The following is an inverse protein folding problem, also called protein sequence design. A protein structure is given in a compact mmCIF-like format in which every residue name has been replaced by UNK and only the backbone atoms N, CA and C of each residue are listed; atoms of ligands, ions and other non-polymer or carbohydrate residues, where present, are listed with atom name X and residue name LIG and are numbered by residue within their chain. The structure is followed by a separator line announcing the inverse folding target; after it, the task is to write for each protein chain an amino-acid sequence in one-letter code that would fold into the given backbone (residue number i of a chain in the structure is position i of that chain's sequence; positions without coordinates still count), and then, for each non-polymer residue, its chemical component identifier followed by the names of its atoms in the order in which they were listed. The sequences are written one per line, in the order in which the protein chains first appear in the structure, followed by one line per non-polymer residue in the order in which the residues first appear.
data_IF_457324108955
#
_entry.id   IF_457324108955
#
_cell.length_a   1.000
_cell.length_b   1.000
_cell.length_c   1.000
_cell.angle_alpha   90.00
_cell.angle_beta   90.00
_cell.angle_gamma   90.00
#
_symmetry.space_group_name_H-M   'P 1'
#
loop_
_entity.id
_entity.type
_entity.pdbx_description
1 polymer ?
#
# COMPACT_ATOMS: atom_id res chain seq x y z
N UNK A 1 5.39 6.84 -2.99
CA UNK A 1 4.60 7.12 -2.00
C UNK A 1 4.40 9.05 -2.62
N UNK A 2 3.01 9.06 -2.48
CA UNK A 2 2.16 10.11 -2.69
C UNK A 2 3.17 11.88 -2.07
N UNK A 3 2.70 13.01 -2.72
CA UNK A 3 3.52 13.91 -2.27
C UNK A 3 2.88 14.14 -0.61
N UNK A 4 1.45 13.55 -0.68
CA UNK A 4 0.37 13.70 0.94
C UNK A 4 1.39 13.15 1.39
N UNK A 5 1.14 11.88 1.36
CA UNK A 5 2.20 10.91 2.17
C UNK A 5 3.16 11.52 2.65
N UNK A 6 4.17 12.20 2.16
CA UNK A 6 5.38 13.00 2.27
C UNK A 6 5.13 13.87 2.88
N UNK A 7 4.50 14.47 2.74
CA UNK A 7 3.69 16.18 3.63
C UNK A 7 3.61 15.48 4.61
N UNK A 8 2.48 14.69 5.09
CA UNK A 8 1.99 13.92 6.52
C UNK A 8 3.22 13.23 7.50
N UNK A 9 4.16 12.98 6.33
CA UNK A 9 4.62 12.20 7.51
C UNK A 9 6.40 12.87 7.93
N UNK A 10 6.21 13.85 6.89
CA UNK A 10 7.23 15.55 7.77
C UNK A 10 6.65 15.67 8.48
N UNK A 11 5.20 16.32 8.50
CA UNK A 11 4.45 17.35 9.61
C UNK A 11 4.53 15.89 10.87
N UNK A 12 4.05 15.00 10.86
CA UNK A 12 4.06 14.23 12.08
C UNK A 12 5.93 13.99 12.61
N UNK A 13 6.64 13.91 11.93
CA UNK A 13 7.98 13.91 12.04
C UNK A 13 8.44 14.98 13.06
N UNK A 14 7.94 16.39 12.49
CA UNK A 14 8.36 17.60 13.15
C UNK A 14 7.51 17.46 14.81
N UNK A 15 6.40 17.51 14.44
CA UNK A 15 5.49 17.40 15.60
C UNK A 15 5.73 16.35 16.77
N UNK A 16 6.77 15.45 16.61
CA UNK A 16 7.18 14.40 17.65
C UNK A 16 8.77 15.00 17.54
N UNK A 17 9.20 15.46 17.16
CA UNK A 17 10.49 16.15 17.13
C UNK A 17 11.91 14.79 16.88
N UNK A 18 11.27 13.84 15.83
CA UNK A 18 11.94 12.95 15.44
C UNK A 18 12.46 13.19 14.07
N UNK A 19 13.93 12.54 14.11
CA UNK A 19 14.69 12.41 12.70
C UNK A 19 14.33 11.71 11.73
N UNK A 20 14.56 12.09 10.45
CA UNK A 20 13.94 11.71 8.91
C UNK A 20 15.09 11.79 8.55
N UNK A 21 15.05 10.53 7.52
CA UNK A 21 15.43 10.25 6.11
C UNK A 21 15.29 10.21 5.55
N UNK A 22 15.15 10.99 4.06
CA UNK A 22 14.38 10.57 2.70
C UNK A 22 15.09 10.04 1.69
N UNK A 23 14.77 8.84 1.40
CA UNK A 23 15.67 7.80 0.36
C UNK A 23 14.39 7.70 -1.00
N UNK A 24 14.88 8.31 -2.21
CA UNK A 24 14.82 7.98 -3.59
C UNK A 24 15.08 6.75 -3.87
N UNK A 25 14.01 6.22 -4.16
CA UNK A 25 14.60 4.86 -4.68
C UNK A 25 13.99 4.39 -6.38
N UNK A 26 13.01 5.39 -6.86
CA UNK A 26 12.40 5.16 -8.42
C UNK A 26 13.48 4.97 -9.38
N UNK A 27 15.12 5.01 -9.10
CA UNK A 27 15.95 4.98 -9.94
C UNK A 27 16.44 2.87 -9.49
N UNK A 28 16.44 3.09 -8.43
CA UNK A 28 16.39 1.36 -8.09
C UNK A 28 15.44 0.56 -8.69
N UNK A 29 13.89 0.73 -8.39
CA UNK A 29 12.99 0.10 -9.12
C UNK A 29 12.87 0.25 -10.46
N UNK A 30 13.68 1.23 -11.05
CA UNK A 30 13.35 0.77 -12.63
C UNK A 30 14.31 0.12 -13.05
N UNK A 31 15.80 0.51 -12.56
CA UNK A 31 16.59 -0.50 -13.10
C UNK A 31 16.55 -2.07 -12.75
N UNK A 32 15.54 -2.38 -11.76
CA UNK A 32 15.01 -3.59 -11.14
C UNK A 32 13.86 -4.18 -12.35
N UNK A 33 13.42 -3.45 -13.38
CA UNK A 33 12.76 -3.32 -13.93
C UNK A 33 11.05 -3.38 -13.48
N UNK A 34 10.84 -2.73 -12.20
CA UNK A 34 9.35 -2.97 -11.42
C UNK A 34 8.42 -2.41 -12.43
N UNK A 35 8.91 -1.41 -13.03
CA UNK A 35 7.42 -0.51 -13.68
C UNK A 35 7.19 -1.31 -15.34
N UNK A 36 8.43 -1.69 -15.48
CA UNK A 36 8.47 -2.56 -17.02
C UNK A 36 7.55 -3.33 -16.64
N UNK A 37 8.13 -4.02 -15.82
CA UNK A 37 7.05 -5.96 -15.44
C UNK A 37 5.56 -5.71 -15.41
N UNK A 38 5.22 -4.55 -14.57
CA UNK A 38 4.09 -3.78 -14.37
C UNK A 38 3.51 -3.64 -15.11
N UNK A 39 4.16 -2.90 -16.06
CA UNK A 39 3.49 -1.66 -17.87
C UNK A 39 2.99 -3.23 -18.35
N UNK A 40 4.55 -4.81 -18.32
CA UNK A 40 3.68 -5.25 -19.15
C UNK A 40 2.21 -6.17 -19.40
N UNK A 41 2.27 -6.29 -17.63
CA UNK A 41 0.91 -7.01 -17.63
C UNK A 41 -0.17 -6.58 -17.45
N UNK A 42 -0.40 -5.40 -17.83
CA UNK A 42 -1.22 -4.36 -17.67
C UNK A 42 -1.67 -4.04 -19.37
N UNK A 43 -0.30 -4.21 -20.00
CA UNK A 43 -0.79 -4.06 -21.94
C UNK A 43 -1.22 -5.50 -22.23
N UNK A 44 -1.22 -6.75 -21.35
CA UNK A 44 -2.26 -8.16 -21.77
C UNK A 44 -3.66 -7.68 -21.70
N UNK A 45 -4.28 -6.77 -21.12
CA UNK A 45 -5.24 -6.58 -21.01
C UNK A 45 -5.65 -5.17 -21.49
N UNK A 46 -4.83 -4.19 -21.65
CA UNK A 46 -5.02 -2.62 -22.23
C UNK A 46 -4.31 -3.04 -23.03
N UNK A 47 -4.11 -3.00 -24.23
CA UNK A 47 -2.90 -3.42 -25.50
C UNK A 47 -2.42 -1.56 -26.21
N UNK A 48 -3.09 -0.47 -25.40
CA UNK A 48 -2.32 0.84 -25.79
C UNK A 48 -2.28 1.88 -24.46
N UNK A 49 -2.26 1.10 -23.49
CA UNK A 49 -1.50 1.11 -21.89
C UNK A 49 -0.78 2.04 -21.98
N UNK A 50 -0.26 3.06 -22.21
CA UNK A 50 1.10 3.98 -22.01
C UNK A 50 0.81 4.84 -20.08
N UNK A 51 2.04 5.64 -20.32
CA UNK A 51 2.98 6.16 -19.74
C UNK A 51 2.01 6.89 -18.59
N UNK A 52 0.91 7.94 -19.12
CA UNK A 52 -0.03 8.89 -18.45
C UNK A 52 -1.18 8.33 -17.93
N UNK A 53 -1.81 6.51 -18.25
CA UNK A 53 -2.81 6.23 -17.61
C UNK A 53 -2.42 6.33 -16.20
N UNK A 54 -3.56 6.12 -15.48
CA UNK A 54 -3.55 5.79 -14.16
C UNK A 54 -4.36 4.56 -14.13
N UNK A 55 -3.84 3.59 -12.71
CA UNK A 55 -4.81 2.43 -13.13
C UNK A 55 -4.83 1.99 -11.44
N UNK A 56 -5.64 1.13 -11.25
CA UNK A 56 -5.92 0.61 -9.71
C UNK A 56 -5.97 -0.65 -10.04
N UNK A 57 -5.68 -1.90 -9.12
CA UNK A 57 -6.49 -3.11 -8.97
C UNK A 57 -7.63 -3.38 -7.75
N UNK A 58 -8.69 -3.58 -8.05
CA UNK A 58 -9.94 -4.17 -7.62
C UNK A 58 -10.33 -5.58 -7.65
N UNK A 59 -11.06 -5.95 -6.49
CA UNK A 59 -12.11 -6.95 -5.93
C UNK A 59 -13.38 -6.59 -5.86
N UNK A 60 -14.15 -7.41 -6.27
CA UNK A 60 -15.59 -7.20 -6.02
C UNK A 60 -16.23 -6.80 -4.68
N UNK A 61 -16.35 -6.47 -4.15
CA UNK A 61 -17.58 -6.42 -3.07
C UNK A 61 -18.05 -7.97 -2.35
N UNK A 62 -17.48 -8.67 -1.01
CA UNK A 62 -18.40 -9.91 -0.76
C UNK A 62 -19.37 -9.54 -0.08
N UNK A 63 -20.20 -8.36 -0.31
CA UNK A 63 -21.68 -8.03 -0.60
C UNK A 63 -22.48 -8.65 -2.12
N UNK A 64 -21.97 -8.68 -3.14
CA UNK A 64 -22.45 -8.55 -4.47
C UNK A 64 -21.97 -10.37 -4.59
N UNK A 65 -23.36 -11.36 -4.02
CA UNK A 65 -23.24 -12.61 -4.37
C UNK A 65 -23.16 -13.39 -5.37
N UNK A 66 -23.81 -12.32 -6.71
CA UNK A 66 -23.67 -12.69 -7.82
C UNK A 66 -22.11 -12.39 -8.99
N UNK A 67 -21.22 -12.15 -8.13
CA UNK A 67 -19.63 -12.32 -8.79
C UNK A 67 -19.05 -13.09 -8.19
N UNK A 68 -17.98 -13.55 -9.22
CA UNK A 68 -16.85 -13.95 -8.95
C UNK A 68 -15.58 -13.49 -8.39
N UNK A 69 -15.32 -14.27 -7.19
CA UNK A 69 -13.75 -12.90 -6.61
C UNK A 69 -13.05 -12.96 -7.85
N UNK A 70 -12.89 -12.53 -8.53
CA UNK A 70 -11.72 -12.16 -10.10
C UNK A 70 -11.27 -10.70 -9.72
N UNK A 71 -10.12 -10.27 -9.75
CA UNK A 71 -9.11 -9.86 -9.49
C UNK A 71 -9.64 -8.79 -10.86
N UNK A 72 -9.58 -7.89 -10.93
CA UNK A 72 -10.14 -6.63 -12.40
C UNK A 72 -9.04 -5.53 -12.16
N UNK A 73 -8.32 -5.27 -13.26
CA UNK A 73 -8.10 -4.06 -13.43
C UNK A 73 -9.00 -3.18 -14.02
N UNK A 74 -8.52 -1.37 -12.93
CA UNK A 74 -9.41 -0.55 -13.45
C UNK A 74 -8.45 0.53 -13.95
N UNK A 75 -8.33 1.21 -15.29
CA UNK A 75 -7.29 1.79 -15.95
C UNK A 75 -8.25 3.38 -16.09
N UNK A 76 -7.55 4.30 -16.24
CA UNK A 76 -7.81 5.68 -16.57
C UNK A 76 -6.51 6.23 -17.71
N UNK A 77 -7.36 6.62 -18.69
CA UNK A 77 -6.69 7.02 -19.71
C UNK A 77 -6.63 8.48 -19.84
N UNK A 78 -6.00 9.14 -20.43
CA UNK A 78 -4.90 10.69 -20.18
C UNK A 78 -6.38 11.79 -20.31
N UNK A 79 -7.53 11.20 -21.18
CA UNK A 79 -8.81 11.79 -21.71
C UNK A 79 -9.65 11.75 -20.56
N UNK A 80 -9.58 11.17 -19.00
CA UNK A 80 -10.35 10.81 -18.22
C UNK A 80 -11.40 9.88 -18.33
N UNK A 81 -11.34 8.96 -19.48
CA UNK A 81 -12.24 8.15 -19.55
C UNK A 81 -11.49 6.61 -18.59
N UNK A 82 -12.78 5.98 -18.10
CA UNK A 82 -12.44 5.09 -17.25
C UNK A 82 -12.97 3.40 -17.59
N UNK A 83 -11.66 2.29 -17.57
CA UNK A 83 -12.34 1.57 -18.29
C UNK A 83 -11.58 0.54 -17.24
N UNK A 84 -12.87 -0.41 -16.92
CA UNK A 84 -12.33 -2.24 -15.87
C UNK A 84 -12.61 -3.28 -17.04
N UNK A 85 -11.54 -3.71 -16.76
CA UNK A 85 -11.54 -5.32 -17.09
C UNK A 85 -10.80 -6.26 -16.23
N UNK A 86 -10.97 -7.43 -16.57
CA UNK A 86 -11.03 -9.15 -15.68
C UNK A 86 -9.34 -9.18 -16.15
N UNK A 87 -8.85 -9.45 -14.73
CA UNK A 87 -7.38 -9.48 -14.97
C UNK A 87 -6.95 -11.33 -15.23
N UNK A 88 -6.39 -11.42 -16.15
CA UNK A 88 -5.74 -13.06 -16.14
C UNK A 88 -5.08 -13.32 -15.04
N UNK A 89 -5.07 -14.50 -14.16
CA UNK A 89 -4.52 -15.00 -13.61
C UNK A 89 -2.62 -14.37 -13.57
N UNK A 90 -2.16 -14.59 -14.40
CA UNK A 90 -0.39 -14.59 -15.06
C UNK A 90 -0.40 -12.94 -14.60
N UNK A 91 -1.46 -12.15 -15.49
CA UNK A 91 -0.50 -10.37 -15.62
C UNK A 91 -1.37 -9.90 -13.64
N UNK A 92 -2.61 -10.80 -13.33
CA UNK A 92 -2.19 -10.75 -11.63
C UNK A 92 -1.14 -10.49 -10.79
N UNK A 93 -0.82 -11.79 -10.77
CA UNK A 93 0.90 -12.00 -10.22
C UNK A 93 1.49 -11.34 -10.63
N UNK A 94 1.83 -11.12 -11.99
CA UNK A 94 2.68 -10.26 -12.51
C UNK A 94 3.33 -8.88 -11.72
N UNK A 95 1.47 -8.02 -11.70
CA UNK A 95 1.42 -6.91 -11.20
C UNK A 95 1.89 -6.98 -9.71
N UNK A 96 1.49 -7.94 -9.17
CA UNK A 96 1.45 -7.94 -7.15
C UNK A 96 2.91 -8.13 -7.19
N UNK A 97 3.47 -9.21 -8.07
CA UNK A 97 5.02 -9.19 -8.09
C UNK A 97 5.82 -7.75 -8.18
N UNK A 98 6.40 -7.74 -9.50
CA UNK A 98 6.26 -5.97 -9.38
C UNK A 98 6.10 -5.21 -8.13
N UNK A 99 4.78 -4.92 -7.94
CA UNK A 99 4.28 -4.07 -6.93
C UNK A 99 4.97 -4.19 -5.77
N UNK A 100 5.17 -5.60 -5.05
CA UNK A 100 6.02 -6.40 -3.83
C UNK A 100 7.56 -5.72 -3.76
N UNK A 101 8.43 -4.99 -5.12
CA UNK A 101 9.60 -4.79 -5.51
C UNK A 101 9.91 -3.78 -4.08
N UNK A 102 8.62 -2.57 -4.85
CA UNK A 102 8.38 -1.45 -3.89
C UNK A 102 8.76 -1.57 -2.12
N UNK A 103 7.95 -2.24 -1.72
CA UNK A 103 8.07 -2.53 -0.26
C UNK A 103 9.01 -3.61 0.49
N UNK A 104 9.61 -4.44 -0.58
CA UNK A 104 10.77 -4.94 -0.26
C UNK A 104 12.02 -3.80 -0.56
N UNK A 105 12.48 -2.84 -1.33
CA UNK A 105 13.22 -2.10 -1.23
C UNK A 105 13.30 -1.44 0.05
N UNK A 106 12.27 -0.34 0.17
CA UNK A 106 12.11 0.03 1.29
C UNK A 106 12.42 -0.76 2.28
N UNK A 107 12.47 -1.77 2.97
CA UNK A 107 12.57 -2.68 3.81
C UNK A 107 14.27 -2.69 3.77
N UNK A 108 14.98 -2.76 2.08
CA UNK A 108 16.78 -3.06 2.20
C UNK A 108 17.12 -1.29 2.43
N UNK A 109 16.07 -0.60 2.75
CA UNK A 109 16.84 1.11 3.03
C UNK A 109 16.80 0.83 4.69
N UNK A 110 15.39 0.76 5.13
CA UNK A 110 15.31 0.93 6.22
C UNK A 110 16.24 -0.08 7.50
N UNK A 111 16.36 -1.34 7.00
CA UNK A 111 17.19 -2.22 7.64
C UNK A 111 18.90 -1.85 7.88
N UNK A 112 19.10 -0.78 6.60
CA UNK A 112 20.55 -0.37 6.18
C UNK A 112 20.68 0.73 7.05
N UNK A 113 19.75 1.72 7.58
CA UNK A 113 19.74 2.50 8.64
C UNK A 113 19.64 1.98 9.86
N UNK A 114 18.71 0.91 10.52
CA UNK A 114 18.74 0.23 11.63
C UNK A 114 19.97 -0.19 12.18
N UNK A 115 20.62 -1.19 11.18
CA UNK A 115 22.00 -1.93 11.23
C UNK A 115 23.10 -0.93 12.02
N UNK A 116 23.22 0.39 10.79
CA UNK A 116 23.95 1.40 11.32
C UNK A 116 24.28 1.99 12.40
N UNK A 117 22.50 2.33 12.79
CA UNK A 117 22.64 3.26 13.77
C UNK A 117 22.48 1.72 15.15
N UNK A 118 22.87 0.83 14.80
CA UNK A 118 22.33 -0.79 15.78
C UNK A 118 21.10 0.02 16.93
N UNK A 119 19.82 0.28 15.68
CA UNK A 119 18.50 -0.36 16.35
C UNK A 119 17.75 -1.33 15.64
N UNK A 120 16.53 -0.75 16.54
CA UNK A 120 15.45 -2.47 16.04
C UNK A 120 14.60 -1.31 15.10
N UNK A 121 13.83 -2.34 14.51
CA UNK A 121 12.71 -2.15 12.92
C UNK A 121 11.52 -2.05 13.69
N UNK A 122 11.03 -1.00 13.96
CA UNK A 122 9.39 -1.37 13.97
C UNK A 122 8.77 -1.14 13.06
N UNK A 123 7.64 -2.64 12.85
CA UNK A 123 6.65 -2.85 12.19
C UNK A 123 5.36 -2.31 12.72
N UNK A 124 4.63 -1.89 11.71
CA UNK A 124 3.35 -1.00 11.99
C UNK A 124 2.11 -1.90 11.81
N UNK A 125 2.20 -3.48 11.29
CA UNK A 125 0.51 -3.47 11.13
C UNK A 125 0.09 -4.22 12.28
N UNK A 126 -1.45 -3.68 11.67
CA UNK A 126 -2.50 -3.77 13.27
C UNK A 126 -2.84 -5.05 13.07
N UNK A 127 -3.80 -5.53 14.02
CA UNK A 127 -4.25 -6.90 14.37
C UNK A 127 -5.01 -7.59 12.78
N UNK A 128 -5.50 -6.60 12.13
CA UNK A 128 -6.51 -7.26 11.06
C UNK A 128 -5.47 -7.54 9.99
N UNK A 129 -4.11 -6.40 9.84
CA UNK A 129 -3.45 -6.54 8.54
C UNK A 129 -2.36 -8.23 8.74
N UNK A 130 -2.27 -8.43 10.37
CA UNK A 130 -1.43 -9.03 10.40
C UNK A 130 -1.87 -10.78 10.71
N UNK A 131 -3.05 -10.87 11.08
CA UNK A 131 -3.84 -11.96 11.31
C UNK A 131 -4.20 -12.66 9.87
N UNK A 132 -4.94 -11.71 8.89
CA UNK A 132 -5.13 -11.86 7.47
C UNK A 132 -3.86 -12.13 6.93
N UNK A 133 -2.89 -11.47 6.85
CA UNK A 133 -1.38 -11.64 6.27
C UNK A 133 -1.68 -10.42 5.34
N UNK A 134 -2.36 -9.62 5.33
CA UNK A 134 -2.17 -7.87 4.43
C UNK A 134 -0.72 -7.45 4.93
N UNK A 135 0.14 -8.21 4.49
CA UNK A 135 1.44 -7.25 4.12
C UNK A 135 2.45 -8.24 3.06
N UNK A 136 3.53 -7.41 2.94
CA UNK A 136 4.44 -8.21 1.70
C UNK A 136 5.80 -8.83 2.81
N UNK A 137 5.93 -9.99 2.02
CA UNK A 137 6.45 -10.95 2.77
C UNK A 137 8.10 -10.84 2.67
N UNK A 138 9.05 -10.16 3.48
CA UNK A 138 10.50 -9.45 3.80
C UNK A 138 10.33 -8.39 3.38
N UNK A 139 9.12 -7.43 3.20
CA UNK A 139 8.61 -6.17 2.79
C UNK A 139 8.26 -5.39 3.98
N UNK A 140 7.21 -4.82 4.06
CA UNK A 140 6.45 -4.11 5.20
C UNK A 140 6.19 -5.37 6.54
N UNK A 141 6.16 -6.53 5.85
CA UNK A 141 5.85 -7.73 7.21
C UNK A 141 6.98 -7.83 7.88
N UNK A 142 8.38 -7.53 7.40
CA UNK A 142 9.64 -7.61 8.27
C UNK A 142 9.83 -6.48 9.10
N UNK A 143 9.98 -7.24 9.81
CA UNK A 143 10.81 -5.80 11.58
C UNK A 143 10.67 -6.71 12.82
N UNK A 144 11.66 -6.44 13.69
CA UNK A 144 11.93 -6.92 14.89
C UNK A 144 10.97 -7.04 16.02
N UNK A 145 10.35 -5.98 15.37
CA UNK A 145 8.89 -6.08 16.69
C UNK A 145 7.91 -5.58 15.93
N UNK A 146 6.47 -5.44 16.28
CA UNK A 146 5.17 -5.15 15.71
C UNK A 146 4.47 -4.29 17.28
N UNK A 147 4.61 -3.37 17.76
CA UNK A 147 4.44 -2.87 18.74
C UNK A 147 2.65 -2.86 18.70
N UNK A 148 2.05 -2.82 17.61
CA UNK A 148 0.30 -2.38 17.44
C UNK A 148 -0.18 -3.89 16.69
N UNK A 149 0.49 -4.84 16.69
CA UNK A 149 -0.29 -5.97 16.14
C UNK A 149 -0.96 -6.56 16.63
N UNK A 150 -1.30 -6.08 18.03
CA UNK A 150 -2.52 -6.91 18.81
C UNK A 150 -3.56 -6.19 19.14
N UNK A 151 -3.91 -4.34 18.36
CA UNK A 151 -4.45 -3.42 18.11
C UNK A 151 -5.40 -3.74 16.55
N UNK A 152 -6.84 -3.59 17.22
CA UNK A 152 -7.55 -3.41 16.15
C UNK A 152 -7.61 -1.73 15.19
N UNK A 153 -7.86 -1.86 14.44
CA UNK A 153 -7.78 -0.27 13.72
C UNK A 153 -8.97 0.10 14.67
N UNK A 154 -9.98 0.70 14.57
CA UNK A 154 -10.30 1.29 15.51
C UNK A 154 -9.74 1.56 16.98
N UNK A 155 -8.82 0.99 17.49
CA UNK A 155 -8.17 0.76 18.56
C UNK A 155 -6.91 1.69 18.33
N UNK A 156 -6.30 1.77 17.22
CA UNK A 156 -4.74 2.13 16.55
C UNK A 156 -5.38 3.86 16.95
N UNK A 157 -6.92 3.78 15.99
CA UNK A 157 -7.36 5.12 15.91
C UNK A 157 -7.85 6.05 17.83
N UNK A 158 -8.10 5.39 18.42
CA UNK A 158 -8.62 5.63 19.85
C UNK A 158 -7.13 5.93 20.27
N UNK A 159 -6.04 5.07 20.27
CA UNK A 159 -4.96 5.75 20.73
C UNK A 159 -3.83 6.56 19.88
N UNK A 160 -4.29 7.20 18.43
CA UNK A 160 -3.50 7.69 17.91
C UNK A 160 -4.41 8.96 18.70
N UNK A 161 -5.71 9.04 18.61
CA UNK A 161 -5.81 10.84 19.35
C UNK A 161 -5.13 10.90 20.68
N UNK A 162 -5.43 9.84 21.41
CA UNK A 162 -4.68 9.83 22.94
C UNK A 162 -3.66 10.40 23.10
N UNK A 163 -2.48 9.65 22.11
CA UNK A 163 -1.08 10.15 22.00
C UNK A 163 -1.16 11.71 21.30
N UNK A 164 -2.11 12.10 20.68
CA UNK A 164 -1.92 13.72 20.07
C UNK A 164 -1.14 13.48 18.90
N UNK A 165 -1.88 12.49 17.92
CA UNK A 165 -1.58 12.76 16.54
C UNK A 165 -2.31 13.44 15.83
N UNK A 166 -1.89 14.32 14.68
CA UNK A 166 -2.35 15.37 14.25
C UNK A 166 -3.80 15.04 13.60
N UNK A 167 -4.82 15.83 13.89
CA UNK A 167 -6.19 15.53 13.20
C UNK A 167 -5.79 14.75 11.98
N UNK A 168 -5.89 15.88 10.94
CA UNK A 168 -5.26 15.63 9.42
C UNK A 168 -4.78 14.18 9.55
N UNK A 169 -3.69 13.29 10.01
CA UNK A 169 -3.48 12.33 10.25
C UNK A 169 -4.68 11.33 10.70
N UNK A 170 -5.10 11.41 11.34
CA UNK A 170 -6.39 10.48 11.90
C UNK A 170 -7.42 10.46 11.23
N UNK A 171 -7.68 11.41 10.29
CA UNK A 171 -8.72 11.57 9.29
C UNK A 171 -8.17 11.18 7.98
N UNK A 172 -7.40 11.07 7.82
CA UNK A 172 -7.10 9.79 6.54
C UNK A 172 -7.38 8.44 6.28
N UNK A 173 -8.30 8.47 5.68
CA UNK A 173 -8.90 7.17 5.11
C UNK A 173 -7.57 6.17 4.81
N UNK A 174 -7.93 4.90 5.48
CA UNK A 174 -6.26 3.97 5.10
C UNK A 174 -6.19 3.70 3.80
N UNK A 175 -5.25 4.31 3.40
CA UNK A 175 -4.78 3.73 1.52
C UNK A 175 -3.81 2.94 1.58
N UNK A 176 -3.99 2.27 0.44
CA UNK A 176 -2.59 1.12 -0.22
C UNK A 176 -1.71 2.23 -0.60
N UNK A 177 -1.59 3.07 -1.01
CA UNK A 177 -0.84 3.82 -1.64
C UNK A 177 0.40 3.51 -2.82
N UNK A 178 -0.21 2.29 -3.46
CA UNK A 178 0.69 1.43 -3.68
C UNK A 178 0.46 1.72 -5.55
N UNK A 179 -0.58 1.97 -6.09
CA UNK A 179 -1.17 2.27 -7.50
C UNK A 179 -1.45 3.76 -7.59
N UNK A 180 -1.59 4.20 -8.89
CA UNK A 180 -1.54 5.30 -9.66
C UNK A 180 -2.98 6.07 -9.23
N UNK A 181 -4.27 5.40 -9.16
CA UNK A 181 -5.33 6.04 -8.97
C UNK A 181 -5.56 5.38 -7.17
N UNK A 182 -6.32 7.07 -6.45
CA UNK A 182 -6.88 6.39 -4.82
C UNK A 182 -7.31 5.28 -4.92
N UNK A 183 -7.38 4.52 -4.31
CA UNK A 183 -7.75 3.44 -3.52
C UNK A 183 -7.64 3.23 -1.75
N UNK A 184 -8.80 2.95 -1.47
CA UNK A 184 -8.36 2.25 0.00
C UNK A 184 -8.33 0.59 0.46
N UNK A 185 -7.40 -0.02 1.24
CA UNK A 185 -7.28 -0.77 2.02
C UNK A 185 -8.56 -1.48 1.69
N UNK A 186 -9.58 -1.20 2.13
CA UNK A 186 -10.69 -1.89 1.77
C UNK A 186 -11.20 -2.59 0.83
N UNK A 187 -11.10 -1.57 -0.09
CA UNK A 187 -11.80 -1.85 -1.66
C UNK A 187 -9.94 -2.80 -2.38
N UNK A 188 -9.21 -2.75 -1.74
CA UNK A 188 -8.01 -3.03 -2.55
C UNK A 188 -8.01 -4.92 -1.46
N UNK A 189 -8.10 -5.25 -0.62
CA UNK A 189 -8.08 -6.22 0.05
C UNK A 189 -9.08 -7.03 0.83
N UNK A 190 -9.97 -6.33 1.89
CA UNK A 190 -10.57 -6.84 2.45
C UNK A 190 -11.99 -6.76 2.29
N UNK A 191 -11.96 -5.75 1.27
CA UNK A 191 -13.80 -5.82 0.27
C UNK A 191 -14.85 -6.06 1.56
N UNK A 192 -14.76 -5.40 2.61
CA UNK A 192 -15.30 -5.14 3.93
C UNK A 192 -15.00 -3.63 4.86
N UNK A 193 -15.50 -2.78 5.20
CA UNK A 193 -15.34 -1.78 6.15
C UNK A 193 -14.97 -2.17 7.93
N UNK A 194 -13.82 -1.53 7.74
CA UNK A 194 -13.22 -2.00 9.39
C UNK A 194 -14.08 -1.75 10.43
N UNK A 195 -14.56 -1.50 10.59
CA UNK A 195 -15.91 -1.53 11.68
C UNK A 195 -17.01 -2.53 11.55
N UNK A 196 -16.86 -3.03 10.36
CA UNK A 196 -17.72 -4.50 10.32
C UNK A 196 -16.76 -5.76 10.86
N UNK A 197 -15.33 -5.48 10.53
CA UNK A 197 -14.13 -6.47 10.98
C UNK A 197 -13.86 -6.27 12.22
N UNK A 198 -13.73 -5.43 13.14
CA UNK A 198 -13.31 -5.05 14.36
C UNK A 198 -14.19 -5.44 15.53
N UNK A 199 -15.40 -6.41 14.66
CA UNK A 199 -16.25 -6.24 15.83
C UNK A 199 -16.56 -8.04 16.25
#
# INVERSE_FOLDING_TARGET
SSGDSLRLARGLAEHLGIETHLVEIAETLEALGCYRYRAEAILKVFPDFGPDWKFKITLPPLTDKARLNVFSVVAQRPDGSVEQKRLPLDAYLQVVAATNMKQRIRKVVEYYHAERLNYAVAGTPNRLEYDQGFFVKYGDGAADFKPIAHLYKTQVYALAAELGVPEEIRRRPPTTDTYSMPQSQEEFYFALPYDSMDL
#
